data_IF_080128194006
#
_entry.id   IF_080128194006
#
_cell.length_a   1.000
_cell.length_b   1.000
_cell.length_c   1.000
_cell.angle_alpha   90.00
_cell.angle_beta   90.00
_cell.angle_gamma   90.00
#
_symmetry.space_group_name_H-M   'P 1'
#
loop_
_entity.id
_entity.type
_entity.pdbx_description
1 polymer ?
#
# COMPACT_ATOMS: atom_id res chain seq x y z
N UNK A 1 31.70 14.08 -15.43
CA UNK A 1 29.75 14.01 -14.86
C UNK A 1 29.68 12.71 -15.48
N UNK A 2 29.66 11.64 -14.53
CA UNK A 2 29.08 10.37 -15.15
C UNK A 2 27.56 10.69 -14.83
N UNK A 3 26.76 10.71 -15.31
CA UNK A 3 25.06 10.96 -15.27
C UNK A 3 25.06 9.42 -15.48
N UNK A 4 24.78 8.64 -14.59
CA UNK A 4 23.84 7.78 -14.23
C UNK A 4 22.52 7.53 -13.50
N UNK A 5 21.69 7.99 -15.12
CA UNK A 5 20.20 8.03 -15.18
C UNK A 5 19.68 6.67 -14.24
N UNK A 6 20.60 5.70 -14.54
CA UNK A 6 19.87 4.38 -14.06
C UNK A 6 20.07 3.85 -12.71
N UNK A 7 20.12 4.75 -12.12
CA UNK A 7 20.14 4.84 -10.55
C UNK A 7 18.84 5.71 -9.40
N UNK A 8 17.65 5.06 -9.25
CA UNK A 8 16.74 6.10 -8.68
C UNK A 8 17.70 7.04 -7.57
N UNK A 9 17.11 8.01 -7.43
CA UNK A 9 16.87 8.99 -6.54
C UNK A 9 17.93 8.47 -4.72
N UNK A 10 17.17 7.08 -4.63
CA UNK A 10 17.60 6.07 -3.07
C UNK A 10 18.56 5.75 -3.33
N UNK A 11 19.32 5.28 -4.70
CA UNK A 11 20.73 4.83 -4.47
C UNK A 11 20.39 3.01 -4.81
N UNK A 12 19.27 2.48 -5.44
CA UNK A 12 18.17 1.27 -5.04
C UNK A 12 18.31 1.34 -6.40
N UNK A 13 19.08 -0.45 -6.88
CA UNK A 13 18.72 -0.69 -8.57
C UNK A 13 17.16 -1.09 -8.18
N UNK A 14 16.54 -0.86 -9.60
CA UNK A 14 15.10 -0.57 -9.69
C UNK A 14 14.29 -2.55 -9.26
N UNK A 15 15.28 -3.46 -9.34
CA UNK A 15 14.82 -4.75 -8.79
C UNK A 15 14.83 -4.91 -7.15
N UNK A 16 15.77 -3.82 -6.14
CA UNK A 16 15.39 -4.03 -4.88
C UNK A 16 13.94 -2.95 -4.51
N UNK A 17 13.99 -1.69 -5.41
CA UNK A 17 12.62 -1.31 -5.17
C UNK A 17 11.44 -1.75 -5.15
N UNK A 18 11.27 -3.05 -6.40
CA UNK A 18 10.82 -3.89 -6.59
C UNK A 18 10.20 -5.01 -5.26
N UNK A 19 10.98 -5.03 -4.98
CA UNK A 19 10.93 -6.70 -3.86
C UNK A 19 10.41 -6.25 -2.59
N UNK A 20 10.80 -4.86 -2.47
CA UNK A 20 10.39 -3.99 -0.86
C UNK A 20 8.88 -3.82 -1.61
N UNK A 21 8.63 -2.90 -2.61
CA UNK A 21 7.26 -2.71 -3.26
C UNK A 21 6.32 -4.08 -3.08
N UNK A 22 6.82 -4.89 -3.85
CA UNK A 22 6.12 -6.25 -3.51
C UNK A 22 5.09 -6.64 -2.56
N UNK A 23 5.95 -6.25 -1.08
CA UNK A 23 6.18 -6.99 0.51
C UNK A 23 4.83 -5.79 0.76
N UNK A 24 5.08 -4.63 0.46
CA UNK A 24 4.24 -3.63 1.48
C UNK A 24 3.30 -3.61 1.02
N UNK A 25 3.13 -4.19 -0.53
CA UNK A 25 1.77 -3.47 -1.20
C UNK A 25 0.51 -5.33 -0.48
N UNK A 26 1.78 -6.61 -0.22
CA UNK A 26 0.96 -7.40 0.41
C UNK A 26 0.26 -7.33 1.41
N UNK A 27 0.94 -6.65 2.60
CA UNK A 27 0.62 -6.28 3.80
C UNK A 27 -0.64 -5.24 4.31
N UNK A 28 -0.45 -4.07 3.01
CA UNK A 28 -1.01 -2.84 2.96
C UNK A 28 -2.65 -3.64 2.20
N UNK A 29 -2.57 -4.62 1.21
CA UNK A 29 -4.06 -5.11 0.60
C UNK A 29 -4.34 -5.75 2.02
N UNK A 30 -3.65 -6.79 2.77
CA UNK A 30 -4.60 -7.77 3.87
C UNK A 30 -5.00 -6.39 4.85
N UNK A 31 -4.50 -5.57 4.83
CA UNK A 31 -4.85 -4.61 6.29
C UNK A 31 -6.10 -3.56 5.84
N UNK A 32 -5.98 -3.14 3.73
CA UNK A 32 -6.59 -2.75 3.58
C UNK A 32 -8.37 -3.36 3.55
N UNK A 33 -7.94 -4.16 2.99
CA UNK A 33 -9.47 -5.51 3.05
C UNK A 33 -9.85 -5.77 3.85
N UNK A 34 -9.46 -6.47 5.30
CA UNK A 34 -9.91 -6.09 6.50
C UNK A 34 -10.69 -5.29 6.89
N UNK A 35 -10.09 -4.04 7.11
CA UNK A 35 -10.48 -2.28 7.48
C UNK A 35 -11.97 -2.18 6.02
N UNK A 36 -11.99 -2.56 5.20
CA UNK A 36 -13.03 -2.28 4.28
C UNK A 36 -14.31 -3.57 4.83
N UNK A 37 -13.96 -4.91 4.98
CA UNK A 37 -15.03 -5.79 5.66
C UNK A 37 -15.41 -5.53 6.90
N UNK A 38 -14.51 -4.80 8.07
CA UNK A 38 -14.63 -4.12 9.22
C UNK A 38 -15.73 -2.34 9.19
N UNK A 39 -15.69 -2.09 7.87
CA UNK A 39 -16.46 -1.18 8.02
C UNK A 39 -17.78 -1.37 7.29
N UNK A 40 -18.06 -2.41 6.62
CA UNK A 40 -19.35 -2.58 5.75
C UNK A 40 -20.24 -3.10 6.94
N UNK A 41 -19.85 -4.19 8.21
CA UNK A 41 -20.41 -4.56 9.28
C UNK A 41 -20.61 -3.91 10.17
N UNK A 42 -19.82 -2.71 10.05
CA UNK A 42 -20.10 -1.46 11.06
C UNK A 42 -21.41 -0.55 10.41
N UNK A 43 -21.52 -0.61 9.18
CA UNK A 43 -22.44 0.12 8.26
C UNK A 43 -23.62 -0.38 8.29
N UNK A 44 -23.74 -1.74 8.57
CA UNK A 44 -24.97 -2.69 8.78
C UNK A 44 -25.66 -2.45 10.67
N UNK A 45 -24.52 -2.62 11.19
CA UNK A 45 -25.05 -2.24 12.66
C UNK A 45 -25.43 -1.05 13.06
N UNK A 46 -24.62 0.32 13.23
CA UNK A 46 -24.82 1.08 12.92
C UNK A 46 -24.60 2.23 11.92
N UNK A 47 -25.37 2.76 10.72
CA UNK A 47 -25.09 3.56 9.80
C UNK A 47 -24.19 4.89 10.20
N UNK A 48 -22.86 5.17 10.18
CA UNK A 48 -22.60 6.33 10.66
C UNK A 48 -23.70 7.65 9.93
N UNK A 49 -23.38 7.72 8.79
CA UNK A 49 -23.82 8.48 8.01
C UNK A 49 -25.64 8.69 7.50
N UNK A 50 -26.13 8.16 8.55
CA UNK A 50 -27.91 8.01 8.38
C UNK A 50 -28.56 9.26 9.43
N UNK A 51 -27.37 10.12 9.45
CA UNK A 51 -27.93 11.48 10.01
C UNK A 51 -28.58 12.97 8.90
#
# INVERSE_FOLDING_TARGET
MADKSDLSFTGLTDEQAQELHSVYLSGFYLFTAVAVVAHILTYFKLPWFSW
#
